data_IF_601596625947
#
_entry.id   IF_601596625947
#
_cell.length_a   1.000
_cell.length_b   1.000
_cell.length_c   1.000
_cell.angle_alpha   90.00
_cell.angle_beta   90.00
_cell.angle_gamma   90.00
#
_symmetry.space_group_name_H-M   'P 1'
#
loop_
_entity.id
_entity.type
_entity.pdbx_description
1 polymer ?
#
# COMPACT_ATOMS: atom_id res chain seq x y z
N UNK A 1 -15.30 -19.89 5.58
CA UNK A 1 -15.36 -19.46 4.33
C UNK A 1 -13.61 -19.61 4.20
N UNK A 2 -13.60 -19.76 2.54
CA UNK A 2 -12.12 -19.32 2.26
C UNK A 2 -11.58 -18.08 1.61
N UNK A 3 -10.73 -17.82 1.84
CA UNK A 3 -10.63 -16.32 1.39
C UNK A 3 -9.28 -15.89 0.45
N UNK A 4 -8.86 -15.85 -0.37
CA UNK A 4 -7.20 -15.32 -0.96
C UNK A 4 -7.70 -13.99 -1.13
N UNK A 5 -6.34 -13.47 -0.91
CA UNK A 5 -5.32 -11.93 -0.67
C UNK A 5 -5.19 -11.91 -1.83
N UNK A 6 -4.78 -10.88 -2.52
CA UNK A 6 -3.53 -10.59 -3.51
C UNK A 6 -3.26 -8.81 -3.51
N UNK A 7 -2.06 -9.15 -3.00
CA UNK A 7 -1.06 -8.69 -2.20
C UNK A 7 0.14 -8.15 -3.67
N UNK A 8 -0.01 -6.59 -3.44
CA UNK A 8 1.15 -5.84 -4.65
C UNK A 8 1.86 -5.09 -4.33
N UNK A 9 1.62 -4.97 -2.58
CA UNK A 9 2.93 -3.85 -2.12
C UNK A 9 2.61 -4.35 -0.80
N UNK A 10 3.68 -3.70 -0.06
CA UNK A 10 3.92 -3.69 1.71
C UNK A 10 2.67 -3.53 2.27
N UNK A 11 1.90 -2.65 2.08
CA UNK A 11 0.52 -2.11 2.33
C UNK A 11 -0.15 -3.08 2.19
N UNK A 12 -0.75 -3.70 0.81
CA UNK A 12 -1.61 -4.85 0.83
C UNK A 12 -1.59 -6.08 1.87
N UNK A 13 -0.42 -6.27 1.81
CA UNK A 13 0.42 -7.41 2.94
C UNK A 13 -0.05 -6.83 4.34
N UNK A 14 -0.14 -5.58 4.80
CA UNK A 14 -0.38 -5.22 6.18
C UNK A 14 -1.85 -5.41 6.27
N UNK A 15 -2.55 -4.74 5.44
CA UNK A 15 -4.17 -4.67 5.23
C UNK A 15 -4.40 -5.69 5.26
N UNK A 16 -4.09 -7.35 4.84
CA UNK A 16 -4.16 -8.37 4.26
C UNK A 16 -3.83 -9.07 5.92
N UNK A 17 -3.09 -9.04 6.77
CA UNK A 17 -2.51 -9.27 8.01
C UNK A 17 -3.72 -8.80 9.31
N UNK A 18 -3.90 -7.66 8.82
CA UNK A 18 -5.00 -7.21 9.61
C UNK A 18 -6.16 -7.66 9.81
N UNK A 19 -7.19 -7.69 8.51
CA UNK A 19 -8.43 -8.10 8.38
C UNK A 19 -7.87 -10.07 8.79
N UNK A 20 -7.08 -10.77 8.27
CA UNK A 20 -6.94 -12.11 8.95
C UNK A 20 -6.36 -12.48 10.10
N UNK A 21 -6.17 -11.25 10.80
CA UNK A 21 -6.05 -11.15 12.41
C UNK A 21 -7.59 -10.43 13.38
N UNK A 22 -8.41 -10.40 12.60
CA UNK A 22 -9.62 -9.61 13.47
C UNK A 22 -10.79 -10.77 12.75
N UNK A 23 -11.27 -10.00 11.70
CA UNK A 23 -12.41 -10.00 11.23
C UNK A 23 -12.80 -11.99 10.43
N UNK A 24 -11.57 -11.94 9.82
CA UNK A 24 -11.42 -13.04 9.31
C UNK A 24 -10.91 -14.17 9.97
N UNK A 25 -10.28 -14.30 11.10
CA UNK A 25 -9.50 -14.91 12.10
C UNK A 25 -9.46 -16.49 12.06
N UNK A 26 -10.91 -16.80 11.98
CA UNK A 26 -11.21 -18.23 12.06
C UNK A 26 -11.40 -18.64 10.62
N UNK A 27 -11.61 -17.93 9.36
CA UNK A 27 -11.53 -18.27 8.36
C UNK A 27 -10.13 -18.63 7.53
N UNK A 28 -10.28 -19.74 6.31
CA UNK A 28 -9.30 -20.51 5.74
C UNK A 28 -8.81 -18.96 4.93
N UNK A 29 -7.21 -18.35 5.28
CA UNK A 29 -6.92 -17.28 4.77
C UNK A 29 -5.82 -18.32 3.75
N UNK A 30 -5.79 -17.65 2.98
CA UNK A 30 -5.11 -17.72 1.50
C UNK A 30 -4.33 -16.15 1.11
N UNK A 31 -2.81 -16.39 0.61
CA UNK A 31 -2.22 -14.86 0.15
C UNK A 31 -1.51 -15.40 -1.36
N UNK A 32 -1.62 -14.25 -2.04
CA UNK A 32 -1.13 -14.20 -3.42
C UNK A 32 -0.32 -13.43 -3.53
N UNK A 33 0.96 -13.63 -3.61
CA UNK A 33 1.81 -12.58 -3.51
C UNK A 33 2.29 -12.26 -5.08
N UNK A 34 1.48 -10.74 -5.60
CA UNK A 34 1.38 -10.62 -7.39
C UNK A 34 2.68 -9.42 -7.11
N UNK A 35 3.69 -9.27 -7.93
CA UNK A 35 4.65 -8.66 -8.64
C UNK A 35 4.39 -7.31 -7.88
N UNK A 36 4.69 -7.70 -6.60
CA UNK A 36 5.09 -6.65 -5.46
C UNK A 36 6.65 -5.89 -5.73
N UNK A 37 6.68 -4.54 -5.96
CA UNK A 37 8.19 -4.04 -6.15
C UNK A 37 9.13 -4.08 -4.95
N UNK A 38 10.33 -4.70 -5.57
CA UNK A 38 11.03 -5.13 -4.74
C UNK A 38 11.14 -6.05 -3.63
N UNK A 39 10.29 -7.27 -3.93
CA UNK A 39 10.04 -8.54 -3.18
C UNK A 39 10.92 -8.82 -2.71
N UNK A 40 12.12 -9.18 -3.10
CA UNK A 40 13.82 -9.54 -2.15
C UNK A 40 14.02 -8.68 -1.06
N UNK A 41 13.80 -7.59 -1.31
CA UNK A 41 13.47 -6.68 0.27
C UNK A 41 12.84 -7.41 1.47
N UNK A 42 11.40 -7.80 1.16
CA UNK A 42 10.49 -8.43 2.23
C UNK A 42 11.46 -9.44 2.49
N UNK A 43 11.77 -10.38 1.77
CA UNK A 43 12.31 -11.50 2.74
C UNK A 43 13.52 -11.57 3.83
N UNK A 44 14.18 -9.86 3.69
CA UNK A 44 15.12 -9.17 4.78
C UNK A 44 14.80 -8.48 6.02
N UNK A 45 13.39 -8.47 5.80
CA UNK A 45 12.45 -8.17 6.79
C UNK A 45 11.48 -9.00 7.75
N UNK A 46 12.10 -9.08 9.06
CA UNK A 46 11.52 -10.41 9.87
C UNK A 46 9.38 -9.96 9.85
N UNK A 47 9.06 -8.95 9.92
CA UNK A 47 7.78 -8.34 10.04
C UNK A 47 7.15 -8.80 8.69
N UNK A 48 7.40 -8.01 7.63
CA UNK A 48 7.04 -8.38 5.94
C UNK A 48 6.99 -10.14 5.82
N UNK A 49 8.48 -10.69 6.16
CA UNK A 49 9.16 -12.15 6.31
C UNK A 49 7.19 -12.81 6.85
N UNK A 50 7.01 -12.48 7.98
CA UNK A 50 6.01 -12.85 8.60
C UNK A 50 5.14 -13.10 8.04
N UNK A 51 4.43 -11.56 7.79
CA UNK A 51 3.31 -11.40 7.70
C UNK A 51 2.79 -11.77 6.50
N UNK A 52 3.84 -12.24 5.40
CA UNK A 52 4.00 -12.70 4.15
C UNK A 52 3.85 -14.30 3.80
N UNK A 53 3.94 -14.97 5.11
CA UNK A 53 4.02 -16.51 4.77
C UNK A 53 2.97 -17.35 5.65
N UNK A 54 3.39 -18.27 5.49
CA UNK A 54 2.50 -19.33 6.55
C UNK A 54 1.89 -19.22 7.82
N UNK A 55 3.41 -18.83 8.26
CA UNK A 55 3.80 -18.64 10.29
C UNK A 55 2.64 -17.66 10.37
N UNK A 56 1.77 -16.46 9.88
CA UNK A 56 1.24 -15.67 10.01
C UNK A 56 -0.26 -16.64 9.72
N UNK A 57 -0.32 -17.44 9.83
CA UNK A 57 -1.61 -17.65 9.31
C UNK A 57 -2.74 -18.48 8.46
N UNK A 58 -1.65 -17.91 7.37
CA UNK A 58 -2.45 -18.19 5.66
C UNK A 58 -2.51 -19.71 5.91
N UNK A 59 -3.60 -20.98 4.95
CA UNK A 59 -2.90 -21.93 4.57
C UNK A 59 -2.46 -22.40 3.82
N UNK A 60 -1.84 -21.04 2.62
CA UNK A 60 -1.13 -20.84 1.80
C UNK A 60 -0.76 -19.79 1.37
N UNK A 61 0.98 -19.90 0.87
CA UNK A 61 1.14 -18.64 -0.54
C UNK A 61 1.84 -18.81 -1.26
N UNK A 62 0.66 -18.13 -2.53
CA UNK A 62 1.21 -18.42 -3.69
C UNK A 62 2.19 -17.21 -4.36
N UNK A 63 3.54 -17.57 -4.53
CA UNK A 63 4.19 -16.22 -5.51
C UNK A 63 3.98 -16.34 -6.17
N UNK A 64 3.47 -15.27 -7.16
CA UNK A 64 3.35 -15.09 -8.50
C UNK A 64 4.30 -13.90 -9.28
N UNK A 65 5.35 -13.74 -9.45
CA UNK A 65 5.88 -12.77 -9.29
C UNK A 65 5.68 -12.62 -10.63
N UNK A 66 5.94 -12.77 -11.73
CA UNK A 66 5.86 -13.26 -13.28
C UNK A 66 4.10 -13.10 -13.79
N UNK A 67 3.58 -13.34 -12.87
CA UNK A 67 2.11 -13.87 -13.59
C UNK A 67 1.57 -12.59 -14.49
N UNK A 68 1.13 -13.47 -15.89
CA UNK A 68 0.70 -12.58 -16.81
C UNK A 68 1.88 -11.34 -17.48
N UNK A 69 3.34 -11.92 -17.39
CA UNK A 69 4.23 -10.72 -17.72
C UNK A 69 4.91 -11.26 -19.13
N UNK A 70 4.48 -9.90 -20.14
CA UNK A 70 5.59 -10.02 -21.48
C UNK A 70 6.83 -10.06 -21.39
N UNK A 71 7.64 -9.65 -20.15
CA UNK A 71 9.07 -10.06 -20.18
C UNK A 71 9.57 -11.48 -19.36
N UNK A 72 8.14 -12.24 -19.04
CA UNK A 72 8.69 -13.63 -18.74
C UNK A 72 8.95 -14.57 -19.83
N UNK A 73 10.22 -14.80 -19.85
CA UNK A 73 10.43 -16.36 -20.86
C UNK A 73 10.59 -17.15 -21.10
N UNK A 74 10.30 -17.43 -19.69
CA UNK A 74 10.57 -19.08 -19.36
C UNK A 74 9.25 -19.74 -19.28
N UNK A 75 8.08 -18.89 -18.85
CA UNK A 75 7.18 -20.19 -18.71
C UNK A 75 5.72 -19.02 -20.07
N UNK A 76 5.10 -19.99 -20.82
CA UNK A 76 4.24 -19.11 -21.66
C UNK A 76 2.81 -18.51 -20.27
N UNK A 77 2.51 -17.90 -20.75
CA UNK A 77 0.46 -17.53 -20.09
C UNK A 77 -0.05 -18.56 -19.65
N UNK A 78 -0.10 -20.03 -21.22
CA UNK A 78 -1.22 -20.88 -20.61
C UNK A 78 -0.60 -21.42 -19.15
N UNK A 79 0.40 -21.61 -19.08
CA UNK A 79 1.03 -22.45 -18.27
C UNK A 79 0.85 -21.68 -17.27
N UNK A 80 1.14 -20.54 -17.28
CA UNK A 80 0.72 -19.39 -15.85
C UNK A 80 -0.66 -19.84 -15.47
N UNK A 81 -1.54 -19.79 -16.60
CA UNK A 81 -2.57 -20.27 -16.22
C UNK A 81 -3.31 -21.47 -15.27
N UNK A 82 -2.34 -22.02 -16.05
CA UNK A 82 -2.40 -23.76 -15.73
C UNK A 82 -1.87 -24.38 -14.28
N UNK A 83 -1.19 -23.86 -14.04
CA UNK A 83 -0.27 -24.06 -12.42
C UNK A 83 -1.70 -23.33 -11.61
N UNK A 84 -2.62 -21.66 -12.31
CA UNK A 84 -3.13 -20.85 -11.48
C UNK A 84 -4.54 -21.98 -10.87
N UNK A 85 -5.11 -22.82 -12.35
CA UNK A 85 -6.05 -23.34 -12.06
C UNK A 85 -6.16 -25.17 -11.35
N UNK A 86 -4.82 -25.22 -11.42
CA UNK A 86 -4.37 -26.71 -11.06
C UNK A 86 -4.03 -26.31 -9.17
N UNK A 87 -3.83 -25.58 -9.01
CA UNK A 87 -2.79 -25.10 -7.82
C UNK A 87 -4.11 -24.24 -6.58
N UNK A 88 -4.45 -23.61 -7.20
CA UNK A 88 -5.30 -22.63 -6.38
C UNK A 88 -6.79 -22.38 -6.66
N UNK A 89 -7.20 -22.41 -8.11
CA UNK A 89 -8.62 -22.67 -9.14
C UNK A 89 -9.25 -24.36 -7.88
N UNK A 90 -8.60 -25.18 -7.88
CA UNK A 90 -9.19 -26.21 -7.13
C UNK A 90 -9.54 -25.75 -5.11
N UNK A 91 -8.97 -24.81 -4.87
CA UNK A 91 -9.55 -24.72 -3.64
C UNK A 91 -10.35 -24.15 -2.98
N UNK A 92 -11.56 -24.27 -4.25
CA UNK A 92 -12.65 -23.25 -4.20
C UNK A 92 -13.08 -22.22 -3.19
N UNK A 93 -12.47 -20.74 -3.73
CA UNK A 93 -12.81 -19.59 -3.02
C UNK A 93 -13.62 -19.15 -2.94
N UNK A 94 -14.23 -18.71 -1.50
CA UNK A 94 -15.47 -18.23 -1.29
C UNK A 94 -15.07 -16.43 -2.25
N UNK A 95 -13.88 -16.18 -1.40
CA UNK A 95 -13.93 -14.72 -1.20
C UNK A 95 -12.68 -14.39 -1.91
N UNK A 96 -12.87 -13.18 -2.75
CA UNK A 96 -11.48 -12.88 -3.11
C UNK A 96 -11.11 -11.36 -3.04
N UNK A 97 -10.05 -11.14 -1.86
CA UNK A 97 -9.73 -9.71 -1.80
C UNK A 97 -8.17 -8.77 -2.75
N UNK A 98 -8.73 -7.37 -3.68
CA UNK A 98 -7.46 -7.42 -4.23
C UNK A 98 -7.27 -5.38 -3.81
N UNK A 99 -6.63 -5.51 -3.91
CA UNK A 99 -5.88 -3.86 -3.55
C UNK A 99 -6.38 -2.80 -5.27
N UNK A 100 -5.42 -3.37 -6.27
CA UNK A 100 -5.43 -2.61 -7.27
C UNK A 100 -6.67 -2.89 -8.23
N UNK A 101 -8.08 -2.80 -8.34
CA UNK A 101 -8.86 -3.22 -9.41
C UNK A 101 -8.57 -2.52 -11.00
N UNK A 102 -8.16 -1.44 -10.85
CA UNK A 102 -7.33 -1.22 -12.52
C UNK A 102 -6.36 -1.66 -13.00
N UNK A 103 -5.79 -2.87 -12.15
CA UNK A 103 -4.65 -3.96 -12.57
C UNK A 103 -5.28 -5.38 -13.60
N UNK A 104 -5.30 -5.21 -14.97
CA UNK A 104 -5.50 -5.98 -15.10
C UNK A 104 -5.18 -7.52 -15.05
N UNK A 105 -3.85 -7.90 -14.62
CA UNK A 105 -3.49 -8.99 -14.25
C UNK A 105 -4.49 -9.41 -12.96
N UNK A 106 -4.81 -8.79 -11.92
CA UNK A 106 -5.04 -8.91 -10.69
C UNK A 106 -6.65 -9.21 -10.77
N UNK A 107 -7.17 -8.51 -11.44
CA UNK A 107 -8.50 -8.92 -12.27
C UNK A 107 -8.97 -10.32 -12.78
N UNK A 108 -7.82 -10.53 -14.11
CA UNK A 108 -7.29 -11.35 -14.62
C UNK A 108 -7.19 -13.35 -13.69
N UNK A 109 -6.71 -12.57 -12.69
CA UNK A 109 -6.60 -13.70 -11.71
C UNK A 109 -7.32 -14.09 -11.09
N UNK A 110 -8.48 -12.73 -11.08
CA UNK A 110 -9.79 -13.28 -10.16
C UNK A 110 -10.97 -14.48 -11.05
N UNK A 111 -10.87 -13.89 -12.15
CA UNK A 111 -11.12 -14.84 -13.70
C UNK A 111 -10.71 -16.56 -13.33
N UNK A 112 -9.33 -16.03 -13.52
CA UNK A 112 -8.63 -17.47 -13.16
C UNK A 112 -8.95 -18.82 -12.47
N UNK A 113 -8.96 -18.38 -11.19
CA UNK A 113 -9.56 -19.18 -9.81
C UNK A 113 -10.95 -19.19 -10.22
N UNK A 114 -12.00 -19.19 -10.97
CA UNK A 114 -13.20 -19.22 -11.26
C UNK A 114 -14.42 -18.32 -10.97
N UNK A 115 -13.75 -16.81 -10.28
CA UNK A 115 -14.57 -16.00 -9.83
C UNK A 115 -15.14 -14.79 -10.78
N UNK A 116 -15.95 -14.36 -10.43
CA UNK A 116 -16.30 -12.98 -11.32
C UNK A 116 -16.49 -11.72 -10.64
N UNK A 117 -16.51 -11.60 -9.23
CA UNK A 117 -16.33 -10.74 -8.24
C UNK A 117 -15.72 -10.67 -7.11
N UNK A 118 -15.35 -9.27 -6.55
CA UNK A 118 -14.23 -9.02 -5.23
C UNK A 118 -14.54 -8.08 -4.65
N UNK A 119 -13.69 -8.01 -3.54
CA UNK A 119 -13.64 -7.09 -2.52
C UNK A 119 -12.44 -6.42 -2.60
N UNK A 120 -12.46 -4.93 -2.35
CA UNK A 120 -11.52 -4.05 -2.82
C UNK A 120 -10.62 -4.07 -1.14
N UNK A 121 -9.31 -4.27 -0.77
CA UNK A 121 -8.94 -3.72 0.17
C UNK A 121 -7.85 -2.02 -0.48
N UNK A 122 -7.83 -0.82 0.82
CA UNK A 122 -7.34 0.09 0.46
C UNK A 122 -5.65 -0.39 -0.16
N UNK A 123 -5.62 0.84 -1.55
CA UNK A 123 -4.43 1.52 -2.04
C UNK A 123 -3.75 2.53 -1.76
N UNK A 124 -3.84 3.11 -0.86
CA UNK A 124 -4.41 4.39 -0.34
C UNK A 124 -4.95 5.92 -1.24
N UNK A 125 -4.21 6.59 -1.25
CA UNK A 125 -5.19 8.19 -1.88
C UNK A 125 -5.95 7.47 -3.09
N UNK A 126 -5.80 6.79 -4.14
CA UNK A 126 -6.74 6.47 -5.13
C UNK A 126 -7.93 5.56 -4.86
N UNK A 127 -7.65 4.82 -3.42
CA UNK A 127 -9.16 4.15 -3.53
C UNK A 127 -10.25 5.13 -3.02
N UNK A 128 -9.87 6.15 -2.38
CA UNK A 128 -10.80 7.23 -1.82
C UNK A 128 -11.58 8.44 -3.28
N UNK A 129 -9.97 8.68 -4.51
CA UNK A 129 -10.70 9.53 -5.70
C UNK A 129 -9.89 8.76 -6.74
N UNK A 130 -10.65 8.55 -7.66
CA UNK A 130 -10.06 8.58 -9.05
C UNK A 130 -9.66 9.02 -10.32
N UNK A 131 -10.50 10.36 -10.04
CA UNK A 131 -10.69 11.30 -11.23
C UNK A 131 -9.46 11.79 -12.31
N UNK A 132 -8.13 11.67 -11.19
CA UNK A 132 -6.84 11.79 -12.19
C UNK A 132 -6.46 10.52 -13.15
N UNK A 133 -7.04 9.70 -12.90
CA UNK A 133 -6.89 8.05 -13.35
C UNK A 133 -7.52 7.59 -14.01
N UNK A 134 -8.58 8.59 -14.33
CA UNK A 134 -9.80 7.83 -15.60
C UNK A 134 -9.46 8.05 -16.85
N UNK A 135 -9.29 6.86 -18.03
CA UNK A 135 -8.92 7.52 -18.78
C UNK A 135 -9.35 7.57 -19.98
N UNK A 136 -9.24 8.20 -21.29
CA UNK A 136 -10.35 8.62 -22.46
C UNK A 136 -10.74 7.86 -22.64
N UNK A 137 -12.27 7.59 -23.15
CA UNK A 137 -13.22 6.30 -24.29
C UNK A 137 -11.59 5.16 -24.92
N UNK A 138 -11.63 6.23 -26.21
CA UNK A 138 -10.47 5.98 -26.86
C UNK A 138 -9.77 4.43 -26.24
N UNK A 139 -8.84 5.34 -25.29
CA UNK A 139 -7.95 4.36 -24.46
C UNK A 139 -8.36 3.40 -23.77
N UNK A 140 -9.26 3.66 -23.01
CA UNK A 140 -9.96 2.41 -22.49
C UNK A 140 -10.73 1.31 -23.40
N UNK A 141 -10.92 1.52 -24.59
CA UNK A 141 -11.41 0.61 -25.45
C UNK A 141 -10.21 -0.14 -26.19
N UNK A 142 -9.12 0.63 -26.10
CA UNK A 142 -7.82 0.15 -26.60
C UNK A 142 -7.15 -0.92 -25.38
N UNK A 143 -7.12 -0.32 -24.44
CA UNK A 143 -7.22 -1.42 -23.04
C UNK A 143 -7.82 -2.47 -22.93
N UNK A 144 -9.32 -1.94 -23.09
CA UNK A 144 -10.15 -3.42 -22.80
C UNK A 144 -9.59 -4.44 -24.06
N UNK A 145 -9.19 -4.09 -25.47
CA UNK A 145 -8.82 -4.96 -26.44
C UNK A 145 -7.56 -5.87 -26.04
N UNK A 146 -6.96 -5.23 -25.66
CA UNK A 146 -5.82 -5.63 -24.98
C UNK A 146 -5.95 -6.92 -23.59
N UNK A 147 -6.71 -6.61 -23.10
CA UNK A 147 -6.74 -7.50 -21.72
C UNK A 147 -8.22 -8.52 -22.31
N UNK A 148 -8.70 -8.15 -23.30
CA UNK A 148 -9.61 -9.81 -23.85
C UNK A 148 -8.55 -10.50 -24.64
N UNK A 149 -7.49 -9.74 -25.29
CA UNK A 149 -6.53 -10.99 -25.97
C UNK A 149 -5.47 -11.25 -25.03
N UNK A 150 -5.60 -10.56 -23.73
CA UNK A 150 -4.31 -11.22 -23.00
C UNK A 150 -5.39 -12.00 -22.26
N UNK A 151 -6.52 -12.25 -22.19
CA UNK A 151 -7.58 -13.22 -21.17
C UNK A 151 -7.50 -14.44 -22.13
N UNK A 152 -7.90 -14.19 -23.59
CA UNK A 152 -7.69 -15.30 -24.78
C UNK A 152 -6.47 -16.24 -24.90
N UNK A 153 -5.50 -15.61 -24.91
CA UNK A 153 -4.36 -16.50 -25.58
C UNK A 153 -4.13 -16.87 -24.06
N UNK A 154 -4.23 -16.72 -22.92
CA UNK A 154 -3.77 -17.37 -21.81
C UNK A 154 -4.79 -18.23 -21.67
N UNK A 155 -5.99 -18.78 -22.20
CA UNK A 155 -6.85 -19.49 -21.67
C UNK A 155 -7.65 -19.31 -20.56
N UNK A 156 -7.83 -18.17 -19.77
CA UNK A 156 -8.93 -17.73 -18.98
C UNK A 156 -10.37 -17.65 -19.11
N UNK A 157 -11.09 -18.48 -19.46
CA UNK A 157 -12.48 -18.12 -19.07
C UNK A 157 -12.98 -17.55 -17.64
N UNK A 158 -14.43 -16.93 -18.35
CA UNK A 158 -14.53 -16.04 -17.07
C UNK A 158 -15.42 -14.66 -18.21
N UNK A 159 -16.46 -14.10 -17.42
CA UNK A 159 -17.31 -12.96 -17.93
C UNK A 159 -17.43 -12.10 -16.83
N UNK A 160 -16.26 -11.55 -16.08
CA UNK A 160 -16.56 -10.79 -15.08
C UNK A 160 -16.24 -9.32 -16.12
N UNK A 161 -16.28 -8.18 -15.60
CA UNK A 161 -16.21 -7.25 -16.40
C UNK A 161 -14.59 -6.37 -16.07
N UNK A 162 -14.44 -6.10 -16.96
CA UNK A 162 -12.95 -5.45 -16.66
C UNK A 162 -12.87 -4.10 -16.82
N UNK A 163 -12.20 -3.61 -15.50
CA UNK A 163 -12.22 -2.30 -15.43
C UNK A 163 -11.19 -1.82 -15.85
N UNK A 164 -11.39 -1.21 -17.25
CA UNK A 164 -10.22 -0.51 -18.66
C UNK A 164 -9.97 0.48 -18.17
N UNK A 165 -11.52 1.74 -17.83
CA UNK A 165 -11.43 3.01 -17.58
C UNK A 165 -11.03 3.57 -16.76
N UNK A 166 -10.35 2.02 -15.53
CA UNK A 166 -9.78 2.68 -14.82
C UNK A 166 -11.17 3.97 -13.31
N UNK A 167 -11.99 3.00 -13.85
CA UNK A 167 -13.38 3.89 -13.00
C UNK A 167 -13.61 2.96 -11.65
N UNK A 168 -13.93 4.26 -10.46
CA UNK A 168 -13.63 3.39 -9.02
C UNK A 168 -14.79 2.58 -8.84
N UNK A 169 -15.62 2.24 -9.44
CA UNK A 169 -16.99 1.81 -9.44
C UNK A 169 -16.95 0.49 -10.45
N UNK A 170 -15.78 -0.37 -10.41
CA UNK A 170 -16.35 -1.65 -11.16
C UNK A 170 -17.15 -2.53 -11.08
N UNK A 171 -18.68 -2.92 -11.62
CA UNK A 171 -19.44 -3.37 -11.32
C UNK A 171 -19.15 -5.32 -10.70
N UNK A 172 -18.12 -5.33 -11.03
CA UNK A 172 -17.30 -6.60 -10.14
C UNK A 172 -17.26 -6.48 -8.66
N UNK A 173 -17.14 -5.08 -8.63
CA UNK A 173 -16.43 -5.09 -6.92
C UNK A 173 -17.82 -5.54 -5.89
N UNK A 174 -17.52 -6.04 -4.97
CA UNK A 174 -19.02 -6.30 -4.21
C UNK A 174 -18.60 -4.86 -2.93
N UNK A 175 -17.37 -4.64 -2.27
CA UNK A 175 -17.29 -3.84 -0.97
C UNK A 175 -15.97 -3.09 -1.67
N UNK A 176 -15.94 -1.98 -0.13
CA UNK A 176 -14.69 -1.30 -0.28
C UNK A 176 -14.38 -1.05 0.96
N UNK A 177 -13.52 -2.13 1.42
CA UNK A 177 -12.87 -2.23 3.31
C UNK A 177 -11.62 -1.44 3.03
N UNK A 178 -11.80 -0.36 3.93
CA UNK A 178 -10.80 0.91 3.96
C UNK A 178 -10.57 1.53 5.51
N UNK A 179 -9.80 2.06 5.50
CA UNK A 179 -9.31 2.80 7.02
C UNK A 179 -10.09 3.90 7.33
N UNK A 180 -10.48 4.72 6.38
CA UNK A 180 -11.61 5.86 6.47
C UNK A 180 -12.50 6.38 5.69
N UNK A 181 -13.91 5.11 5.61
CA UNK A 181 -14.58 5.28 4.11
C UNK A 181 -15.34 6.50 4.26
N UNK A 182 -15.23 7.13 5.23
CA UNK A 182 -16.34 8.25 5.03
C UNK A 182 -15.63 9.43 4.22
N UNK A 183 -14.50 8.97 3.49
CA UNK A 183 -13.44 10.22 2.71
C UNK A 183 -13.32 9.85 1.32
N UNK A 184 -14.62 8.60 1.09
CA UNK A 184 -14.07 8.13 -0.37
C UNK A 184 -15.25 9.19 -1.14
N UNK A 185 -14.54 9.76 -2.45
CA UNK A 185 -15.31 10.59 -3.15
C UNK A 185 -15.88 9.83 -4.56
N UNK A 186 -15.16 8.94 -4.86
CA UNK A 186 -15.56 8.14 -6.14
C UNK A 186 -16.63 7.12 -5.61
N UNK A 187 -17.62 6.91 -6.74
CA UNK A 187 -18.85 5.66 -5.97
C UNK A 187 -18.29 4.51 -5.50
N UNK A 188 -19.18 3.66 -4.85
CA UNK A 188 -18.64 2.24 -4.19
C UNK A 188 -20.21 1.61 -3.80
N UNK A 189 -20.00 0.61 -4.42
CA UNK A 189 -21.28 -0.06 -4.03
C UNK A 189 -21.59 -0.40 -2.70
N UNK A 190 -20.37 -0.44 -1.75
CA UNK A 190 -20.60 -0.76 -0.08
C UNK A 190 -19.35 -0.33 0.25
N UNK A 191 -18.66 0.47 1.28
CA UNK A 191 -18.21 0.46 2.61
C UNK A 191 -18.10 -0.27 3.63
N UNK A 192 -16.86 -0.93 4.24
CA UNK A 192 -16.59 -1.13 5.54
C UNK A 192 -15.01 -0.47 6.49
N UNK A 193 -15.62 -0.28 7.43
CA UNK A 193 -14.50 0.71 7.90
C UNK A 193 -13.47 -1.00 8.37
N UNK A 194 -11.58 -0.54 8.27
CA UNK A 194 -10.65 -1.25 9.17
C UNK A 194 -10.48 -0.14 10.36
N UNK A 195 -11.11 -1.27 11.36
CA UNK A 195 -11.68 -0.01 12.73
C UNK A 195 -9.80 -0.07 13.69
N UNK A 196 -10.19 0.73 14.55
CA UNK A 196 -8.48 0.86 15.20
C UNK A 196 -8.88 -0.36 15.97
N UNK A 197 -10.18 -1.12 16.62
CA UNK A 197 -9.44 -2.40 17.21
C UNK A 197 -9.55 -3.32 16.51
N UNK A 198 -9.40 -3.42 15.09
CA UNK A 198 -8.86 -4.46 14.30
C UNK A 198 -7.49 -4.57 13.66
N UNK A 199 -7.23 -3.24 13.71
CA UNK A 199 -5.67 -2.98 13.67
C UNK A 199 -4.88 -3.11 14.86
N UNK A 200 -5.57 -2.63 16.27
CA UNK A 200 -4.94 -3.60 17.59
C UNK A 200 -4.73 -4.77 17.80
N UNK A 201 -5.84 -5.66 17.49
CA UNK A 201 -5.48 -6.88 17.32
C UNK A 201 -4.75 -7.81 16.84
N UNK A 202 -4.58 -7.25 15.18
CA UNK A 202 -3.50 -7.72 14.56
C UNK A 202 -1.77 -7.20 15.28
N UNK A 203 -1.83 -5.99 15.03
CA UNK A 203 -0.65 -5.51 16.27
C UNK A 203 -0.15 -6.02 17.32
N UNK A 204 -1.37 -6.78 18.29
CA UNK A 204 -0.83 -7.59 19.48
C UNK A 204 -0.19 -8.86 19.27
N UNK A 205 -0.20 -10.02 17.89
CA UNK A 205 0.37 -10.38 17.72
C UNK A 205 1.84 -10.24 17.46
N UNK A 206 2.07 -9.35 16.33
CA UNK A 206 3.81 -8.80 15.55
C UNK A 206 4.31 -8.34 17.59
N UNK A 207 3.45 -7.91 18.43
CA UNK A 207 3.65 -7.25 19.38
C UNK A 207 4.53 -8.75 20.45
N UNK A 208 3.39 -10.13 20.50
CA UNK A 208 4.05 -11.09 21.50
C UNK A 208 4.85 -11.83 20.65
N UNK A 209 4.72 -12.00 19.54
CA UNK A 209 6.12 -12.81 18.79
C UNK A 209 7.52 -11.74 18.81
N UNK A 210 7.69 -10.76 19.74
CA UNK A 210 8.50 -9.66 19.70
C UNK A 210 9.18 -9.12 18.29
N UNK A 211 7.87 -8.98 17.04
CA UNK A 211 8.60 -8.67 16.02
C UNK A 211 8.69 -6.86 15.88
N UNK A 212 7.44 -6.55 16.38
CA UNK A 212 7.34 -4.80 16.20
C UNK A 212 7.69 -4.48 17.55
N UNK A 213 9.00 -3.78 17.36
CA UNK A 213 9.84 -3.21 18.58
C UNK A 213 10.03 -1.54 18.77
N UNK A 214 10.07 -1.11 19.70
CA UNK A 214 10.61 0.24 19.78
C UNK A 214 11.58 0.52 19.07
N UNK A 215 11.51 1.99 18.16
CA UNK A 215 13.07 2.20 17.37
C UNK A 215 13.36 3.45 17.81
N UNK A 216 12.86 4.53 17.97
CA UNK A 216 12.73 5.60 18.33
C UNK A 216 13.25 5.47 20.10
N UNK A 217 14.24 5.82 20.90
CA UNK A 217 14.90 5.84 22.18
C UNK A 217 14.21 7.62 22.42
N UNK A 218 14.14 8.59 21.89
CA UNK A 218 13.95 10.01 22.02
C UNK A 218 13.00 10.68 21.56
N UNK A 219 12.64 11.57 21.57
CA UNK A 219 11.17 12.55 21.03
C UNK A 219 11.63 12.66 19.65
N UNK A 220 10.94 12.42 19.26
CA UNK A 220 11.21 11.59 17.41
C UNK A 220 10.36 12.37 16.44
N UNK A 221 10.87 12.75 15.43
CA UNK A 221 9.96 13.60 13.87
C UNK A 221 10.36 11.85 12.61
N UNK A 222 9.31 11.63 11.95
CA UNK A 222 9.62 10.53 10.95
C UNK A 222 9.37 11.80 9.33
N UNK A 223 10.31 11.47 8.76
CA UNK A 223 9.81 12.54 7.70
C UNK A 223 9.96 10.99 6.75
N UNK A 224 9.14 10.87 6.15
CA UNK A 224 8.38 10.27 4.80
C UNK A 224 8.84 10.53 3.93
N UNK A 225 10.03 10.11 3.17
CA UNK A 225 10.84 10.85 2.27
C UNK A 225 9.68 10.46 0.64
N UNK A 226 9.96 11.23 -0.55
CA UNK A 226 9.22 10.62 -1.75
C UNK A 226 10.32 10.95 -2.86
N UNK A 227 10.16 10.48 -3.79
CA UNK A 227 10.87 11.16 -5.00
C UNK A 227 10.74 11.89 -5.81
N UNK A 228 10.77 13.12 -5.19
CA UNK A 228 10.15 14.75 -5.76
C UNK A 228 11.35 15.30 -6.33
N UNK A 229 12.81 15.26 -5.44
CA UNK A 229 13.92 16.08 -6.04
C UNK A 229 14.42 15.21 -7.14
N UNK A 230 13.89 13.99 -7.40
CA UNK A 230 14.21 13.07 -8.76
C UNK A 230 13.67 13.15 -9.67
N UNK A 231 11.94 13.74 -9.40
CA UNK A 231 10.81 14.19 -10.30
C UNK A 231 10.82 15.78 -10.80
N UNK A 232 12.22 16.17 -10.12
CA UNK A 232 12.17 17.66 -10.32
C UNK A 232 11.36 18.63 -10.07
N UNK A 233 10.48 18.33 -9.11
CA UNK A 233 9.42 19.34 -8.15
C UNK A 233 10.05 20.53 -7.35
N UNK A 234 11.44 20.01 -6.64
CA UNK A 234 11.96 20.92 -6.28
C UNK A 234 13.86 20.67 -6.11
N UNK A 235 14.48 20.81 -5.80
CA UNK A 235 16.33 20.40 -5.78
C UNK A 235 16.49 20.04 -4.07
N UNK A 236 17.55 19.24 -3.88
CA UNK A 236 17.95 18.83 -2.94
C UNK A 236 18.06 19.70 -1.65
N UNK A 237 18.69 21.31 -1.94
CA UNK A 237 18.89 22.19 -0.96
C UNK A 237 17.75 22.76 -0.64
N UNK A 238 16.75 22.83 -1.32
CA UNK A 238 15.18 23.30 -0.80
C UNK A 238 14.58 22.60 0.09
N UNK A 239 15.01 20.91 -0.40
CA UNK A 239 14.55 19.83 0.79
C UNK A 239 15.45 20.21 2.34
N UNK A 240 16.39 20.41 1.66
CA UNK A 240 17.62 20.45 3.01
C UNK A 240 17.29 22.04 4.11
N UNK A 241 16.98 22.67 3.18
CA UNK A 241 16.35 24.43 4.07
C UNK A 241 14.58 23.97 4.74
N UNK A 242 14.04 23.62 3.89
CA UNK A 242 12.86 22.77 4.58
C UNK A 242 12.75 22.23 6.26
N UNK A 243 13.95 21.03 5.86
CA UNK A 243 13.66 19.86 6.68
C UNK A 243 14.56 20.57 8.35
N UNK A 244 15.18 21.58 7.82
CA UNK A 244 16.15 23.02 8.78
C UNK A 244 15.23 23.46 10.04
N UNK A 245 14.16 24.28 8.83
CA UNK A 245 12.80 24.95 9.17
C UNK A 245 12.83 24.47 10.02
N UNK A 246 11.91 22.86 10.09
CA UNK A 246 11.35 22.00 11.01
C UNK A 246 12.16 21.91 12.15
N UNK A 247 13.15 21.96 11.85
CA UNK A 247 14.83 21.33 12.69
C UNK A 247 14.14 22.75 14.07
N UNK A 248 14.39 23.63 13.28
CA UNK A 248 14.55 25.13 14.39
C UNK A 248 13.46 25.36 15.39
N UNK A 249 12.06 25.28 14.50
CA UNK A 249 10.90 24.92 15.19
C UNK A 249 11.21 24.05 16.21
N UNK A 250 11.72 22.90 16.90
CA UNK A 250 11.96 22.05 17.62
C UNK A 250 13.46 22.40 18.39
N UNK A 251 14.06 23.27 18.09
CA UNK A 251 14.78 24.06 19.37
C UNK A 251 16.21 22.62 19.97
N UNK A 252 16.44 21.70 18.84
CA UNK A 252 17.13 20.22 19.07
C UNK A 252 16.58 19.28 19.92
N UNK A 253 15.45 19.23 20.30
CA UNK A 253 14.43 18.51 21.49
C UNK A 253 14.05 17.34 20.60
N UNK A 254 14.59 17.49 19.21
CA UNK A 254 14.20 16.28 18.95
C UNK A 254 14.50 15.54 17.36
N UNK A 255 14.76 14.21 17.43
CA UNK A 255 15.82 13.68 16.23
C UNK A 255 14.72 13.76 15.08
N UNK A 256 15.32 13.73 13.85
CA UNK A 256 14.66 13.54 12.85
C UNK A 256 15.05 12.18 12.20
N UNK A 257 14.04 11.32 12.11
CA UNK A 257 14.38 9.89 11.11
C UNK A 257 13.69 10.00 9.84
N UNK A 258 14.79 10.31 8.92
CA UNK A 258 14.67 10.08 7.55
C UNK A 258 13.92 8.54 7.22
N UNK A 259 13.28 8.32 6.58
CA UNK A 259 12.83 7.28 6.12
C UNK A 259 12.70 7.02 4.13
N UNK A 260 13.56 6.63 3.50
CA UNK A 260 14.36 6.86 2.32
C UNK A 260 12.71 6.48 1.77
N UNK A 261 12.57 7.04 0.30
CA UNK A 261 11.39 5.92 -0.72
C UNK A 261 12.40 4.80 -1.28
N UNK A 262 11.63 4.00 -1.57
CA UNK A 262 12.08 2.97 -2.63
C UNK A 262 12.97 3.56 -3.70
N UNK A 263 12.28 4.65 -4.09
CA UNK A 263 12.98 5.07 -5.59
C UNK A 263 14.08 6.75 -5.06
N UNK A 264 13.95 6.85 -4.14
CA UNK A 264 14.76 8.20 -3.65
C UNK A 264 16.36 7.45 -4.25
N UNK A 265 17.08 8.64 -4.59
CA UNK A 265 18.25 8.72 -5.44
C UNK A 265 19.59 8.21 -4.29
N UNK A 266 20.04 7.42 -4.56
CA UNK A 266 21.20 7.04 -3.60
C UNK A 266 22.02 7.91 -2.79
N UNK A 267 22.63 8.64 -3.85
CA UNK A 267 23.04 9.89 -3.89
C UNK A 267 22.65 11.24 -2.99
N UNK A 268 21.37 11.06 -3.17
CA UNK A 268 20.68 11.99 -1.75
C UNK A 268 20.62 11.34 -0.68
N UNK A 269 20.47 10.40 -0.12
CA UNK A 269 20.51 9.98 1.07
C UNK A 269 21.69 9.89 1.25
N UNK A 270 22.87 9.54 0.76
CA UNK A 270 24.51 9.64 0.62
C UNK A 270 25.21 11.46 1.57
N UNK A 271 24.73 12.66 0.82
CA UNK A 271 23.90 13.64 0.80
C UNK A 271 23.68 13.69 2.42
N UNK A 272 22.61 13.92 2.77
CA UNK A 272 21.85 13.56 3.79
C UNK A 272 22.79 13.16 5.07
N UNK A 273 23.24 12.02 5.18
CA UNK A 273 24.07 11.19 5.94
C UNK A 273 25.14 12.03 6.15
N UNK A 274 25.82 12.79 4.95
CA UNK A 274 27.74 13.44 5.26
C UNK A 274 27.04 14.66 5.71
N UNK A 275 26.21 15.08 5.26
CA UNK A 275 26.23 16.60 5.80
C UNK A 275 25.05 16.98 7.12
N UNK A 276 23.80 16.47 7.36
CA UNK A 276 23.08 16.66 8.36
C UNK A 276 23.21 15.36 9.79
N UNK A 277 24.26 15.78 10.54
CA UNK A 277 24.74 14.75 11.33
C UNK A 277 23.11 14.41 12.82
N UNK A 278 22.12 15.35 12.48
CA UNK A 278 20.63 15.77 12.97
C UNK A 278 19.66 14.87 12.63
N UNK A 279 20.26 14.16 11.32
CA UNK A 279 19.06 12.94 10.24
C UNK A 279 19.51 12.01 10.90
N UNK A 280 18.66 10.66 11.32
CA UNK A 280 19.03 9.55 11.14
C UNK A 280 18.31 8.66 10.14
N UNK A 281 18.95 8.23 9.25
CA UNK A 281 18.68 7.58 8.36
C UNK A 281 17.71 6.55 8.69
N UNK A 282 16.61 6.14 8.20
CA UNK A 282 16.10 5.30 8.83
C UNK A 282 16.16 3.67 8.30
N UNK A 283 16.68 2.72 8.55
CA UNK A 283 16.86 1.60 7.38
C UNK A 283 15.72 0.77 7.46
N UNK A 284 14.70 0.45 8.19
CA UNK A 284 13.75 -0.44 7.95
C UNK A 284 12.87 -0.35 6.72
N UNK A 285 12.51 -1.15 6.29
CA UNK A 285 11.38 -1.71 5.51
C UNK A 285 9.92 -2.26 5.55
N UNK A 286 9.26 -1.97 6.82
CA UNK A 286 8.20 -2.42 7.12
C UNK A 286 7.50 -1.31 6.82
N UNK A 287 6.26 -1.14 6.67
CA UNK A 287 4.78 0.05 6.43
C UNK A 287 5.70 0.72 7.20
N UNK A 288 5.05 1.92 6.99
CA UNK A 288 4.90 2.93 8.00
C UNK A 288 4.41 3.04 8.32
N UNK A 289 3.20 2.81 8.86
CA UNK A 289 1.84 2.36 9.74
C UNK A 289 2.57 1.91 11.15
N UNK A 290 3.12 0.76 11.19
CA UNK A 290 3.49 0.03 12.23
C UNK A 290 4.57 0.82 12.69
N UNK A 291 5.36 1.60 12.12
CA UNK A 291 6.01 2.34 13.10
C UNK A 291 5.33 3.41 13.89
N UNK A 292 4.02 4.16 13.33
CA UNK A 292 3.04 4.64 14.34
C UNK A 292 2.97 3.97 15.76
N UNK A 293 2.59 2.83 15.09
CA UNK A 293 1.84 2.16 16.34
C UNK A 293 3.06 1.29 17.28
N UNK A 294 4.01 1.73 17.11
CA UNK A 294 5.27 1.12 17.60
C UNK A 294 6.44 2.01 18.32
N UNK A 295 5.80 3.32 18.45
CA UNK A 295 7.08 4.27 18.86
C UNK A 295 6.70 5.16 19.43
N UNK A 296 6.21 5.36 20.80
CA UNK A 296 5.77 6.29 21.80
C UNK A 296 6.23 7.72 21.89
N UNK A 297 7.59 7.22 21.48
CA UNK A 297 8.35 8.68 21.02
C UNK A 297 8.35 9.35 19.76
N UNK A 298 7.63 9.41 19.00
CA UNK A 298 7.03 9.62 17.61
C UNK A 298 6.10 11.13 18.35
N UNK A 299 6.66 12.12 17.54
CA UNK A 299 5.35 12.91 18.18
C UNK A 299 5.37 13.65 16.49
N UNK A 300 5.90 13.46 15.83
CA UNK A 300 5.31 14.32 14.30
C UNK A 300 5.32 13.15 12.97
N UNK A 301 4.93 13.00 12.21
CA UNK A 301 4.81 12.15 10.94
C UNK A 301 4.79 13.31 9.57
N UNK A 302 5.77 13.79 9.00
CA UNK A 302 5.97 14.53 7.69
C UNK A 302 6.81 14.32 6.31
N UNK A 303 5.38 14.46 5.89
CA UNK A 303 6.10 14.10 4.41
C UNK A 303 5.38 15.06 3.24
N UNK A 304 5.81 15.55 1.78
CA UNK A 304 4.56 15.87 1.24
C UNK A 304 3.43 15.53 0.69
N UNK A 305 3.64 14.39 0.26
CA UNK A 305 1.80 13.85 -0.29
C UNK A 305 1.54 12.24 0.23
N UNK A 306 2.42 11.81 1.35
CA UNK A 306 2.49 10.64 1.61
C UNK A 306 0.90 9.36 1.96
N UNK A 307 -0.01 9.02 1.46
CA UNK A 307 -0.96 8.29 1.85
C UNK A 307 -0.50 7.69 3.41
N UNK A 308 0.52 7.40 4.01
CA UNK A 308 0.84 6.92 5.29
C UNK A 308 0.28 8.28 6.22
N UNK A 309 0.32 9.37 6.04
CA UNK A 309 0.15 10.39 6.58
C UNK A 309 -1.25 10.56 7.28
N UNK A 310 -2.34 9.86 5.79
CA UNK A 310 -3.77 9.42 6.53
C UNK A 310 -4.13 8.65 7.55
N UNK A 311 -3.11 8.20 8.06
CA UNK A 311 -3.63 6.46 8.42
C UNK A 311 -2.81 7.16 10.05
N UNK A 312 -2.06 8.34 10.58
CA UNK A 312 -1.55 8.31 11.41
C UNK A 312 -2.18 7.97 12.49
N UNK A 313 -3.83 8.47 12.90
CA UNK A 313 -4.62 8.30 13.87
C UNK A 313 -5.18 7.14 13.84
N UNK A 314 -5.10 6.62 13.28
CA UNK A 314 -5.57 5.04 12.63
C UNK A 314 -4.70 4.11 13.59
N UNK A 315 -3.18 3.80 13.99
CA UNK A 315 -2.12 3.45 13.99
C UNK A 315 -1.84 3.73 15.30
N UNK A 316 -1.37 5.06 15.77
CA UNK A 316 -0.66 5.81 16.82
C UNK A 316 -1.30 5.37 18.10
N UNK A 317 -0.83 5.24 18.79
CA UNK A 317 -1.37 4.92 20.20
C UNK A 317 -0.90 6.28 21.45
N UNK A 318 -0.34 7.23 20.76
CA UNK A 318 0.11 8.52 21.41
C UNK A 318 -0.93 9.41 20.38
N UNK A 319 -0.70 11.01 20.74
CA UNK A 319 -1.00 12.30 19.92
C UNK A 319 0.29 12.64 18.55
N UNK A 320 -0.04 11.85 17.54
CA UNK A 320 1.12 12.22 16.63
C UNK A 320 0.26 12.84 15.87
N UNK A 321 1.53 14.18 15.12
CA UNK A 321 0.77 14.98 14.34
C UNK A 321 1.07 14.43 13.29
N UNK A 322 0.31 14.49 11.78
CA UNK A 322 0.51 14.49 10.20
C UNK A 322 0.22 15.83 9.96
N UNK A 323 1.36 15.69 9.11
CA UNK A 323 2.08 17.35 8.33
C UNK A 323 2.14 17.08 7.08
N UNK A 324 1.39 17.65 6.33
CA UNK A 324 2.66 17.77 4.62
C UNK A 324 2.99 19.13 4.56
N UNK A 325 4.20 18.72 3.77
CA UNK A 325 5.07 20.09 3.57
C UNK A 325 4.95 20.62 2.22
N UNK A 326 4.10 20.48 1.67
CA UNK A 326 3.34 20.93 0.11
C UNK A 326 3.36 22.42 0.22
N UNK A 327 2.72 23.45 1.23
CA UNK A 327 2.67 24.45 1.30
C UNK A 327 4.28 25.17 1.62
N UNK A 328 5.05 24.34 2.24
CA UNK A 328 6.14 24.89 2.42
C UNK A 328 7.23 24.58 1.32
N UNK A 329 6.88 23.89 -0.12
CA UNK A 329 7.51 24.12 -1.27
C UNK A 329 7.10 24.01 -2.59
N UNK A 330 6.05 25.16 -2.06
CA UNK A 330 4.73 24.98 -3.39
C UNK A 330 4.72 24.10 -4.33
N UNK A 331 4.50 22.60 -3.76
CA UNK A 331 3.98 21.07 -4.61
C UNK A 331 2.58 21.34 -4.94
N UNK A 332 2.14 21.27 -5.73
CA UNK A 332 1.14 21.51 -6.51
C UNK A 332 0.51 20.19 -5.84
N UNK A 333 -0.65 19.95 -5.08
CA UNK A 333 -1.75 19.08 -5.01
C UNK A 333 -3.01 19.25 -5.18
N UNK A 334 -3.49 18.04 -6.03
CA UNK A 334 -4.60 18.42 -6.77
C UNK A 334 -5.79 18.61 -6.00
N UNK A 335 -6.73 19.31 -5.96
CA UNK A 335 -7.59 20.07 -4.73
C UNK A 335 -8.34 18.83 -3.96
N UNK A 336 -8.98 17.90 -4.48
CA UNK A 336 -9.80 16.81 -4.15
C UNK A 336 -8.77 16.06 -3.26
N UNK A 337 -7.41 15.76 -3.44
CA UNK A 337 -6.26 15.28 -2.78
C UNK A 337 -5.95 15.99 -1.53
N UNK A 338 -6.25 16.52 -1.74
CA UNK A 338 -6.32 18.14 -0.53
C UNK A 338 -6.62 17.95 0.76
N UNK A 339 -8.51 18.44 -0.09
CA UNK A 339 -9.69 17.87 1.00
C UNK A 339 -9.73 16.78 1.78
N UNK A 340 -9.11 15.67 0.85
CA UNK A 340 -9.22 14.24 1.30
C UNK A 340 -8.30 14.40 2.63
N UNK A 341 -6.95 15.10 2.34
CA UNK A 341 -5.67 14.81 2.91
C UNK A 341 -6.50 15.45 4.70
N UNK A 342 -7.11 16.52 3.95
CA UNK A 342 -7.19 17.47 5.37
C UNK A 342 -8.54 17.10 6.14
N UNK A 343 -9.65 16.53 5.53
CA UNK A 343 -10.40 15.69 6.46
C UNK A 343 -9.72 14.52 7.06
N UNK A 344 -8.98 14.04 6.71
CA UNK A 344 -8.05 12.93 7.04
C UNK A 344 -7.49 13.31 8.59
N UNK A 345 -7.44 14.79 8.95
CA UNK A 345 -6.54 15.24 10.17
C UNK A 345 -5.14 16.35 9.74
N UNK A 346 -4.61 16.06 8.52
CA UNK A 346 -3.61 16.18 7.87
C UNK A 346 -3.53 17.61 8.01
N UNK A 347 -2.05 18.39 8.54
CA UNK A 347 -2.17 19.84 9.07
C UNK A 347 -0.93 20.24 7.57
N UNK A 348 -1.06 21.01 6.84
CA UNK A 348 -0.57 21.67 5.86
C UNK A 348 0.32 22.62 6.01
N UNK A 349 1.82 22.56 5.75
CA UNK A 349 2.59 23.72 6.52
C UNK A 349 3.27 24.02 5.36
#
# INVERSE_FOLDING_TARGET
MKNIFVVNSIYHALTAFILTHSILKNDENYLVIMRPPKYETWKKNEILKYISSKECGYKNVFVLLDWLMSKNRTTSYRQQVKYVKENIRILDIDNVFIGVDTSIPNQLFVEAIGKNSFYRIEDGMYSYFNGTRRRKKSHAIFHKIKAYLLKWISGIEGNMYLNTEAEGESPAGKLDIMYKPWLIQRKSPSTKEITVEMINEAIKDLKSRQLLKETFEEDSILYLSQPMVEMGKFTLEEEAQCLEKIRNLYKDKVILYYKPHPHDNPDKIKYYKEHFKWIKIYKGSEPAELIFASNPKLKAVISYQSSALMNVDKFAKTNIKAISLADSLNVDIHPVYRNIMEKSGIIFY
#
